data_IF_017910613515
#
_entry.id   IF_017910613515
#
_cell.length_a   1.000
_cell.length_b   1.000
_cell.length_c   1.000
_cell.angle_alpha   90.00
_cell.angle_beta   90.00
_cell.angle_gamma   90.00
#
_symmetry.space_group_name_H-M   'P 1'
#
loop_
_entity.id
_entity.type
_entity.pdbx_description
1 polymer ?
#
# COMPACT_ATOMS: atom_id res chain seq x y z
N UNK A 1 -14.67 -2.37 -8.98
CA UNK A 1 -14.35 -2.05 -10.25
C UNK A 1 -13.55 -2.95 -10.99
N UNK A 2 -13.87 -2.73 -12.62
CA UNK A 2 -13.68 -3.65 -13.10
C UNK A 2 -12.27 -2.92 -14.26
N UNK A 3 -11.29 -4.24 -14.41
CA UNK A 3 -9.81 -3.95 -15.20
C UNK A 3 -9.16 -2.45 -15.02
N UNK A 4 -9.23 -2.39 -13.84
CA UNK A 4 -7.79 -1.25 -13.98
C UNK A 4 -6.28 -1.96 -13.33
N UNK A 5 -5.61 -2.42 -14.37
CA UNK A 5 -4.39 -3.02 -14.36
C UNK A 5 -3.57 -2.66 -13.29
N UNK A 6 -3.08 -3.03 -12.37
CA UNK A 6 -2.45 -2.43 -11.87
C UNK A 6 -1.16 -1.80 -12.16
N UNK A 7 -0.27 -1.01 -11.76
CA UNK A 7 0.96 -0.87 -12.69
C UNK A 7 1.64 -1.56 -11.67
N UNK A 8 3.17 -1.64 -11.96
CA UNK A 8 3.93 -2.01 -11.51
C UNK A 8 4.25 -1.91 -10.01
N UNK A 9 4.54 -0.09 -9.53
CA UNK A 9 4.42 -0.17 -8.29
C UNK A 9 3.44 -0.08 -7.58
N UNK A 10 1.81 -0.56 -7.57
CA UNK A 10 1.05 -0.74 -7.07
C UNK A 10 1.16 -1.63 -6.50
N UNK A 11 1.53 -3.21 -7.96
CA UNK A 11 2.18 -4.31 -7.66
C UNK A 11 2.87 -4.47 -6.05
N UNK A 12 3.89 -4.05 -6.65
CA UNK A 12 5.01 -4.01 -5.43
C UNK A 12 4.61 -3.47 -4.21
N UNK A 13 4.10 -2.36 -4.21
CA UNK A 13 3.10 -1.93 -2.80
C UNK A 13 2.25 -2.87 -2.02
N UNK A 14 1.59 -3.80 -2.90
CA UNK A 14 0.55 -5.10 -2.79
C UNK A 14 1.13 -5.76 -1.78
N UNK A 15 2.49 -6.66 -2.90
CA UNK A 15 3.10 -7.07 -1.98
C UNK A 15 4.34 -6.76 -0.63
N UNK A 16 4.62 -5.44 -0.37
CA UNK A 16 5.24 -5.72 0.82
C UNK A 16 4.28 -4.80 1.58
N UNK A 17 2.56 -4.93 1.54
CA UNK A 17 1.53 -4.63 2.67
C UNK A 17 1.47 -5.96 3.09
N UNK A 18 1.61 -6.78 2.33
CA UNK A 18 1.43 -8.38 2.73
C UNK A 18 2.64 -9.11 3.41
N UNK A 19 3.69 -8.43 2.90
CA UNK A 19 5.38 -9.24 3.32
C UNK A 19 5.54 -8.58 4.64
N UNK A 20 5.28 -7.63 5.26
CA UNK A 20 5.70 -6.79 6.15
C UNK A 20 4.70 -7.03 7.45
N UNK A 21 4.12 -8.24 7.10
CA UNK A 21 2.62 -8.41 8.83
C UNK A 21 1.94 -7.28 9.02
N UNK A 22 2.01 -6.20 7.82
CA UNK A 22 0.73 -4.77 8.32
C UNK A 22 -0.84 -5.36 8.20
N UNK A 23 -0.80 -6.63 7.02
CA UNK A 23 -2.23 -7.13 6.87
C UNK A 23 -2.82 -8.23 8.24
N UNK A 24 -2.05 -8.20 9.01
CA UNK A 24 -1.77 -9.64 9.93
C UNK A 24 -3.13 -9.38 10.59
N UNK A 25 -3.30 -7.86 10.80
CA UNK A 25 -4.93 -7.76 12.02
C UNK A 25 -5.62 -7.43 11.08
N UNK A 26 -5.97 -7.57 9.71
CA UNK A 26 -7.10 -7.18 8.88
C UNK A 26 -7.32 -9.17 8.25
N UNK A 27 -9.34 -9.16 9.00
CA UNK A 27 -9.35 -10.23 8.04
C UNK A 27 -9.25 -10.60 6.42
N UNK A 28 -9.36 -11.51 6.16
CA UNK A 28 -8.53 -12.43 5.06
C UNK A 28 -10.28 -11.70 3.69
N UNK A 29 -11.24 -11.86 4.49
CA UNK A 29 -12.56 -10.96 3.87
C UNK A 29 -11.73 -9.49 3.28
N UNK A 30 -11.23 -8.67 4.05
CA UNK A 30 -11.21 -7.23 4.29
C UNK A 30 -9.87 -7.02 3.24
N UNK A 31 -9.01 -8.17 3.27
CA UNK A 31 -7.67 -7.69 2.85
C UNK A 31 -8.05 -6.92 1.51
N UNK A 32 -9.08 -7.26 0.78
CA UNK A 32 -8.95 -6.75 -1.25
C UNK A 32 -9.51 -5.24 -0.80
N UNK A 33 -10.72 -5.10 0.43
CA UNK A 33 -10.67 -3.58 0.27
C UNK A 33 -9.26 -2.61 1.46
N UNK A 34 -8.63 -2.67 1.86
CA UNK A 34 -7.48 -2.60 2.50
C UNK A 34 -6.70 -2.56 1.86
N UNK A 35 -6.86 -3.01 0.59
CA UNK A 35 -5.60 -2.99 -0.40
C UNK A 35 -5.63 -1.79 -1.47
N UNK A 36 -7.26 -1.88 -2.00
CA UNK A 36 -7.76 -0.59 -2.85
C UNK A 36 -7.63 0.34 -1.81
N UNK A 37 -8.54 0.72 -0.79
CA UNK A 37 -8.14 1.97 -0.36
C UNK A 37 -6.64 2.12 0.43
N UNK A 38 -5.82 1.79 0.78
CA UNK A 38 -4.25 1.90 0.94
C UNK A 38 -3.60 1.88 -0.89
N UNK A 39 -3.97 1.53 -1.60
CA UNK A 39 -3.64 2.30 -3.18
C UNK A 39 -4.63 3.78 -3.53
N UNK A 40 -5.78 3.88 -2.81
CA UNK A 40 -6.05 5.03 -3.00
C UNK A 40 -5.67 5.98 -2.27
N UNK A 41 -5.17 5.99 -1.28
CA UNK A 41 -4.74 6.74 0.14
C UNK A 41 -3.31 7.07 -0.66
N UNK A 42 -2.39 6.01 -1.35
CA UNK A 42 -0.81 6.62 -1.52
C UNK A 42 -0.86 7.27 -2.67
N UNK A 43 -1.87 6.95 -3.80
CA UNK A 43 -2.20 8.22 -4.78
C UNK A 43 -2.53 9.48 -4.45
N UNK A 44 -3.13 9.69 -3.26
CA UNK A 44 -3.55 10.58 -2.81
C UNK A 44 -2.10 11.59 -1.89
N UNK A 45 -1.93 10.80 -0.84
CA UNK A 45 -1.02 11.85 0.51
C UNK A 45 0.50 11.09 -0.22
N UNK A 46 0.98 10.34 -0.76
CA UNK A 46 2.05 9.38 -1.38
C UNK A 46 2.53 9.31 -2.54
N UNK A 47 2.25 10.19 -3.39
CA UNK A 47 2.29 9.81 -5.16
C UNK A 47 3.90 9.94 -5.18
N UNK A 48 4.32 10.34 -4.43
CA UNK A 48 5.81 10.39 -4.89
C UNK A 48 6.86 8.92 -4.61
N UNK A 49 6.22 8.08 -3.37
CA UNK A 49 6.67 6.78 -3.86
C UNK A 49 6.34 5.95 -5.04
N UNK A 50 4.96 6.40 -5.77
CA UNK A 50 4.65 5.25 -6.87
C UNK A 50 5.41 5.96 -7.88
N UNK A 51 5.58 7.28 -8.29
CA UNK A 51 6.17 8.02 -9.06
C UNK A 51 8.07 7.32 -8.88
N UNK A 52 8.38 7.35 -7.58
CA UNK A 52 9.60 7.00 -8.00
C UNK A 52 9.90 5.96 -8.35
N UNK A 53 9.06 4.58 -8.05
CA UNK A 53 8.83 3.38 -8.30
C UNK A 53 8.76 2.84 -9.77
N UNK A 54 8.04 3.90 -10.33
CA UNK A 54 7.70 3.59 -11.82
C UNK A 54 8.87 4.05 -12.39
N UNK A 55 9.45 5.19 -12.15
CA UNK A 55 10.57 6.10 -12.87
C UNK A 55 11.93 5.44 -12.78
N UNK A 56 12.39 5.08 -11.47
CA UNK A 56 13.78 4.73 -11.05
C UNK A 56 13.60 3.00 -11.64
N UNK A 57 12.61 2.56 -11.41
CA UNK A 57 12.71 0.83 -12.05
C UNK A 57 13.34 0.19 -10.51
N UNK A 58 13.76 0.74 -9.41
CA UNK A 58 14.68 0.40 -8.50
C UNK A 58 13.63 0.49 -7.50
N UNK A 59 14.05 -0.93 -6.17
CA UNK A 59 13.30 -0.41 -5.09
C UNK A 59 14.68 -0.45 -4.00
N UNK A 60 15.04 0.28 -3.41
CA UNK A 60 15.96 0.86 -2.94
C UNK A 60 15.61 0.32 -1.16
N UNK A 61 16.74 -0.22 -0.18
CA UNK A 61 16.20 -0.29 1.08
C UNK A 61 15.56 1.03 1.68
N UNK A 62 15.89 2.02 1.14
CA UNK A 62 15.29 3.63 1.75
C UNK A 62 14.01 3.62 1.13
N UNK A 63 13.72 3.10 0.35
CA UNK A 63 12.38 3.61 -0.58
C UNK A 63 11.64 2.63 -0.09
N UNK A 64 11.59 1.09 0.30
CA UNK A 64 11.09 -0.03 0.97
C UNK A 64 10.80 0.47 2.14
N UNK A 65 11.64 0.90 3.36
CA UNK A 65 11.33 1.53 4.76
C UNK A 65 10.37 2.33 4.56
N UNK A 66 10.48 3.66 3.84
CA UNK A 66 9.87 4.71 3.31
C UNK A 66 8.31 4.35 3.04
N UNK A 67 7.95 3.34 2.45
CA UNK A 67 6.93 2.89 1.97
C UNK A 67 6.35 2.14 2.99
N UNK A 68 7.18 1.32 3.97
CA UNK A 68 6.52 0.69 4.92
C UNK A 68 5.97 1.39 6.15
N UNK A 69 7.01 2.91 6.21
CA UNK A 69 6.01 3.48 7.37
C UNK A 69 4.90 4.32 6.78
N UNK A 70 4.80 4.69 5.48
CA UNK A 70 3.74 4.83 5.00
C UNK A 70 2.33 3.95 4.85
N UNK A 71 2.29 2.77 4.64
CA UNK A 71 1.55 2.05 5.32
C UNK A 71 1.09 1.66 6.38
N UNK A 72 2.02 1.72 7.64
CA UNK A 72 1.95 1.49 8.57
C UNK A 72 1.10 2.63 9.64
N UNK A 73 1.44 3.58 8.64
CA UNK A 73 0.60 4.93 9.04
C UNK A 73 -0.99 4.63 8.54
N UNK A 74 -1.18 4.43 7.18
CA UNK A 74 -2.14 3.78 6.80
C UNK A 74 -3.14 2.73 7.46
N UNK A 75 -2.24 2.20 7.79
CA UNK A 75 -2.97 0.66 8.31
C UNK A 75 -4.03 1.19 9.65
N UNK A 76 -3.04 2.36 10.28
CA UNK A 76 -4.17 3.18 11.75
C UNK A 76 -5.21 3.97 11.37
N UNK A 77 -4.86 4.80 10.37
CA UNK A 77 -6.19 5.07 10.06
C UNK A 77 -6.94 4.34 9.26
N UNK A 78 -6.62 3.22 8.90
CA UNK A 78 -8.13 2.21 8.59
C UNK A 78 -8.37 1.54 9.40
N UNK A 79 -7.38 1.16 10.34
CA UNK A 79 -8.66 0.72 11.97
C UNK A 79 -9.29 1.64 12.38
N UNK A 80 -8.87 2.79 12.36
CA UNK A 80 -9.93 4.11 12.99
C UNK A 80 -11.28 4.29 12.34
N UNK A 81 -11.14 4.30 10.88
CA UNK A 81 -12.21 4.57 9.85
C UNK A 81 -13.24 3.22 9.59
N UNK A 82 -12.62 2.13 9.65
CA UNK A 82 -13.05 0.73 9.54
C UNK A 82 -13.89 0.02 10.78
N UNK A 83 -13.22 0.38 11.90
CA UNK A 83 -13.28 -0.13 13.54
C UNK A 83 -13.34 -1.61 13.38
N UNK A 84 -12.16 -1.74 13.33
CA UNK A 84 -11.47 -3.30 13.11
C UNK A 84 -10.03 -3.00 14.29
#
# INVERSE_FOLDING_TARGET
>A
KQFSPLSVSEQVISILAGSAGLVDEIEVSEVGHFINELLAWLKLEAAEYLEELDEKGEITDELVENIKEAIKAYTTIYKFSFGI
#
